data_IF_175714698134
#
_entry.id   IF_175714698134
#
_cell.length_a   1.000
_cell.length_b   1.000
_cell.length_c   1.000
_cell.angle_alpha   90.00
_cell.angle_beta   90.00
_cell.angle_gamma   90.00
#
_symmetry.space_group_name_H-M   'P 1'
#
loop_
_entity.id
_entity.type
_entity.pdbx_description
1 polymer ?
#
# COMPACT_ATOMS: atom_id res chain seq x y z
N UNK A 1 -13.37 -30.54 -16.10
CA UNK A 1 -12.65 -30.02 -16.65
C UNK A 1 -12.20 -28.57 -16.26
N UNK A 2 -10.75 -28.17 -15.90
CA UNK A 2 -10.57 -26.87 -15.54
C UNK A 2 -11.14 -25.64 -16.27
N UNK A 3 -11.57 -24.39 -16.33
CA UNK A 3 -11.57 -23.83 -17.59
C UNK A 3 -11.27 -22.31 -17.06
N UNK A 4 -10.97 -22.18 -15.84
CA UNK A 4 -10.52 -20.98 -15.45
C UNK A 4 -9.43 -21.18 -14.46
N UNK A 5 -8.16 -19.97 -14.40
CA UNK A 5 -7.18 -20.22 -12.94
C UNK A 5 -7.12 -18.87 -12.38
N UNK A 6 -7.57 -18.62 -11.10
CA UNK A 6 -7.22 -17.13 -10.31
C UNK A 6 -5.65 -17.32 -9.79
N UNK A 7 -5.19 -15.87 -9.81
CA UNK A 7 -4.16 -15.66 -9.23
C UNK A 7 -4.13 -14.71 -8.05
N UNK A 8 -3.43 -15.07 -6.93
CA UNK A 8 -3.05 -13.70 -5.90
C UNK A 8 -1.85 -12.64 -6.81
N UNK A 9 -1.67 -11.22 -6.26
CA UNK A 9 -1.01 -10.40 -7.29
C UNK A 9 0.54 -10.72 -6.58
N UNK A 10 0.17 -10.18 -5.44
CA UNK A 10 1.94 -9.66 -4.72
C UNK A 10 2.18 -10.99 -4.23
N UNK A 11 3.33 -11.57 -4.37
CA UNK A 11 4.43 -12.25 -4.52
C UNK A 11 4.02 -14.07 -5.21
N UNK A 12 2.71 -13.72 -6.26
CA UNK A 12 2.37 -14.96 -6.88
C UNK A 12 3.01 -14.13 -8.27
N UNK A 13 2.19 -13.47 -8.79
CA UNK A 13 2.33 -12.42 -9.97
C UNK A 13 3.62 -11.46 -9.96
N UNK A 14 3.72 -10.35 -9.15
CA UNK A 14 4.38 -9.67 -8.31
C UNK A 14 5.26 -9.53 -7.42
N UNK A 15 6.87 -8.81 -7.09
CA UNK A 15 7.16 -8.64 -5.76
C UNK A 15 7.45 -7.44 -5.41
N UNK A 16 7.81 -7.43 -4.06
CA UNK A 16 8.43 -6.16 -3.58
C UNK A 16 9.74 -5.82 -4.56
N UNK A 17 10.75 -5.14 -4.71
CA UNK A 17 11.99 -4.73 -4.27
C UNK A 17 12.81 -4.62 -2.39
N UNK A 18 13.54 -5.81 -3.08
CA UNK A 18 14.61 -5.65 -1.20
C UNK A 18 15.10 -4.56 -0.86
N UNK A 19 15.05 -3.61 -1.73
CA UNK A 19 15.85 -2.81 -1.17
C UNK A 19 15.34 -1.23 -1.66
N UNK A 20 14.09 -1.15 -1.81
CA UNK A 20 13.37 0.11 -1.71
C UNK A 20 11.54 -0.24 -1.50
N UNK A 21 11.28 0.33 -0.04
CA UNK A 21 10.00 0.21 0.17
C UNK A 21 8.94 1.38 0.42
N UNK A 22 7.66 0.74 -0.69
CA UNK A 22 6.58 1.47 -0.37
C UNK A 22 6.66 3.06 1.31
N UNK A 23 6.67 1.70 2.05
CA UNK A 23 6.83 2.35 3.07
C UNK A 23 8.15 3.42 3.62
N UNK A 24 9.15 3.16 3.03
CA UNK A 24 10.04 4.20 2.89
C UNK A 24 9.30 6.11 1.95
N UNK A 25 8.85 5.78 1.04
CA UNK A 25 8.18 6.63 0.43
C UNK A 25 7.43 7.30 1.15
N UNK A 26 6.31 6.85 2.03
CA UNK A 26 5.33 7.13 2.15
C UNK A 26 5.78 8.13 3.65
N UNK A 27 6.88 7.62 4.54
CA UNK A 27 7.02 8.09 5.81
C UNK A 27 8.09 9.18 4.73
N UNK A 28 9.21 9.18 4.09
CA UNK A 28 9.63 10.56 3.60
C UNK A 28 8.20 11.85 2.76
N UNK A 29 7.46 11.19 2.29
CA UNK A 29 6.56 12.30 1.84
C UNK A 29 5.64 13.08 2.44
N UNK A 30 5.72 11.93 4.11
CA UNK A 30 5.20 12.24 4.93
C UNK A 30 5.63 13.56 6.32
N UNK A 31 6.85 13.64 6.15
CA UNK A 31 7.73 13.91 6.57
C UNK A 31 7.64 15.14 5.88
N UNK A 32 8.12 15.63 4.80
CA UNK A 32 8.16 16.76 4.02
C UNK A 32 7.06 17.53 3.83
N UNK A 33 5.72 17.15 3.90
CA UNK A 33 4.49 17.55 3.74
C UNK A 33 4.93 18.18 5.02
N UNK A 34 4.50 17.48 6.60
CA UNK A 34 4.46 18.05 7.95
C UNK A 34 5.35 19.01 7.83
N UNK A 35 6.59 19.64 7.84
CA UNK A 35 7.31 19.92 7.52
C UNK A 35 6.70 21.61 6.79
N UNK A 36 6.28 21.25 5.47
CA UNK A 36 6.20 22.34 4.85
C UNK A 36 4.66 22.80 5.46
N UNK A 37 3.61 22.48 6.59
CA UNK A 37 2.70 22.81 6.84
C UNK A 37 2.87 23.07 8.53
N UNK A 38 4.52 23.34 8.88
CA UNK A 38 4.92 23.61 10.52
C UNK A 38 4.40 22.55 11.52
N UNK A 39 3.80 21.53 11.37
CA UNK A 39 3.65 20.65 11.98
C UNK A 39 4.42 19.29 12.18
N UNK A 40 6.12 19.36 12.31
CA UNK A 40 7.15 18.92 11.70
C UNK A 40 7.03 17.42 12.88
N UNK A 41 7.41 16.38 12.48
CA UNK A 41 7.19 14.95 13.53
C UNK A 41 8.74 14.11 12.96
N UNK A 42 9.35 13.96 13.78
CA UNK A 42 10.49 13.00 13.29
C UNK A 42 10.06 11.66 12.45
N UNK A 43 11.22 10.91 11.77
CA UNK A 43 10.85 10.10 10.87
C UNK A 43 10.16 8.59 11.56
N UNK A 44 10.66 8.71 12.64
CA UNK A 44 11.00 7.41 13.63
C UNK A 44 9.52 7.67 14.75
N UNK A 45 8.54 8.65 14.52
CA UNK A 45 7.11 8.94 15.00
C UNK A 45 6.54 8.24 13.73
N UNK A 46 6.80 8.94 12.55
CA UNK A 46 6.20 8.62 11.41
C UNK A 46 5.91 6.72 11.10
N UNK A 47 7.28 6.68 11.39
CA UNK A 47 7.53 5.03 10.69
C UNK A 47 6.61 4.54 11.72
N UNK A 48 6.47 4.64 12.84
CA UNK A 48 5.93 4.03 14.33
C UNK A 48 4.22 4.17 13.92
N UNK A 49 3.76 5.12 14.02
CA UNK A 49 2.28 5.27 12.99
C UNK A 49 2.13 4.58 12.43
N UNK A 50 2.66 4.54 10.84
CA UNK A 50 2.36 4.08 9.89
C UNK A 50 2.45 2.96 10.09
N UNK A 51 3.28 2.05 10.70
CA UNK A 51 3.64 0.57 11.19
C UNK A 51 2.36 0.33 11.41
N UNK A 52 1.83 1.05 12.93
CA UNK A 52 0.51 0.61 13.91
C UNK A 52 -0.88 0.66 13.03
N UNK A 53 -0.65 1.90 11.74
CA UNK A 53 -1.66 1.59 11.34
C UNK A 53 -1.67 0.50 10.69
N UNK A 54 -0.67 -0.26 9.49
CA UNK A 54 -0.42 -1.23 8.83
C UNK A 54 -0.66 -2.73 9.66
N UNK A 55 -0.30 -2.93 10.37
CA UNK A 55 -0.97 -3.63 11.76
C UNK A 55 -2.84 -3.77 12.28
N UNK A 56 -2.75 -2.85 12.47
CA UNK A 56 -4.23 -2.67 12.82
C UNK A 56 -5.53 -3.06 11.23
N UNK A 57 -4.68 -2.67 10.40
CA UNK A 57 -5.56 -2.92 8.84
C UNK A 57 -5.24 -4.39 8.66
N UNK A 58 -3.85 -5.23 8.48
CA UNK A 58 -4.17 -6.34 8.68
C UNK A 58 -4.67 -7.17 9.25
N UNK A 59 -4.60 -6.40 10.68
CA UNK A 59 -5.23 -7.54 11.83
C UNK A 59 -6.75 -7.65 11.04
N UNK A 60 -7.69 -6.07 10.90
CA UNK A 60 -8.87 -6.39 10.47
C UNK A 60 -8.99 -6.99 9.36
N UNK A 61 -8.23 -7.11 8.26
CA UNK A 61 -8.09 -8.20 7.04
C UNK A 61 -8.51 -9.13 7.28
N UNK A 62 -7.26 -9.39 7.96
CA UNK A 62 -7.63 -11.23 8.16
C UNK A 62 -8.43 -11.82 9.58
N UNK A 63 -8.93 -11.34 10.16
CA UNK A 63 -9.63 -11.73 11.39
C UNK A 63 -10.99 -11.20 10.91
N UNK A 64 -11.50 -10.26 10.49
CA UNK A 64 -12.89 -10.20 10.15
C UNK A 64 -13.04 -9.44 8.94
N UNK A 65 -12.61 -9.73 8.05
CA UNK A 65 -12.77 -9.18 6.30
C UNK A 65 -13.32 -7.60 6.56
N UNK A 66 -12.31 -6.82 7.38
CA UNK A 66 -13.14 -5.34 7.51
C UNK A 66 -11.95 -4.45 6.54
N UNK A 67 -12.21 -4.14 5.97
CA UNK A 67 -11.23 -2.76 4.94
C UNK A 67 -11.55 -2.15 5.62
N UNK A 68 -10.19 -1.03 5.51
CA UNK A 68 -10.15 -0.01 6.19
C UNK A 68 -9.56 1.01 5.01
N UNK A 69 -10.49 2.14 4.30
CA UNK A 69 -9.94 2.56 3.49
C UNK A 69 -8.79 3.66 3.43
N UNK A 70 -7.74 4.54 2.82
CA UNK A 70 -7.05 5.33 2.80
C UNK A 70 -7.64 6.34 3.51
N UNK A 71 -8.69 6.69 3.02
CA UNK A 71 -9.22 8.04 3.96
C UNK A 71 -8.69 7.97 5.64
N UNK A 72 -9.49 6.68 5.64
CA UNK A 72 -9.43 6.18 7.43
C UNK A 72 -8.51 6.04 7.94
N UNK A 73 -7.38 5.16 7.28
CA UNK A 73 -6.12 4.92 7.39
C UNK A 73 -5.09 6.58 7.80
N UNK A 74 -5.63 7.32 7.09
CA UNK A 74 -4.86 8.71 7.17
C UNK A 74 -5.60 9.53 8.48
N UNK A 75 -6.69 9.48 8.65
CA UNK A 75 -7.27 10.25 9.67
C UNK A 75 -6.98 9.64 11.03
N UNK A 76 -6.48 8.11 11.28
CA UNK A 76 -5.87 7.34 12.02
C UNK A 76 -4.80 7.68 12.32
N UNK A 77 -3.57 7.93 11.51
CA UNK A 77 -2.27 8.49 11.50
C UNK A 77 -2.46 10.17 12.01
N UNK A 78 -3.45 10.65 11.34
CA UNK A 78 -3.41 12.38 11.55
C UNK A 78 -3.71 12.26 12.99
N UNK A 79 -4.84 11.60 13.52
CA UNK A 79 -4.93 11.71 15.01
C UNK A 79 -3.88 11.09 15.97
N UNK A 80 -2.67 9.99 15.31
CA UNK A 80 -1.88 9.85 16.82
C UNK A 80 -0.89 10.53 16.67
N UNK A 81 -0.79 11.05 15.16
CA UNK A 81 0.46 12.57 15.45
C UNK A 81 0.38 13.53 15.90
N UNK A 82 -1.34 13.84 15.82
CA UNK A 82 -1.77 15.11 16.51
C UNK A 82 -1.37 16.41 15.53
N UNK A 83 -1.84 15.94 14.20
CA UNK A 83 -1.66 17.11 13.51
C UNK A 83 -2.69 17.37 13.61
N UNK A 84 -2.71 18.82 12.99
CA UNK A 84 -4.06 19.72 12.46
C UNK A 84 -4.22 19.69 11.42
N UNK A 85 -5.35 18.84 10.57
CA UNK A 85 -5.87 19.01 9.43
C UNK A 85 -6.68 20.05 8.46
N UNK A 86 -6.10 20.54 7.65
CA UNK A 86 -7.09 20.99 6.28
C UNK A 86 -7.58 20.45 4.90
N UNK A 87 -8.50 20.73 4.50
CA UNK A 87 -8.99 20.00 3.17
C UNK A 87 -7.75 20.20 2.40
N UNK A 88 -6.75 21.15 2.41
CA UNK A 88 -5.23 20.98 1.28
C UNK A 88 -4.69 20.05 1.75
N UNK A 89 -4.18 20.10 3.27
CA UNK A 89 -3.30 18.70 3.93
C UNK A 89 -3.88 17.74 3.28
N UNK A 90 -5.24 17.64 3.74
CA UNK A 90 -5.90 16.25 3.51
C UNK A 90 -5.69 15.62 2.26
N UNK A 91 -5.50 16.22 1.10
CA UNK A 91 -5.85 16.05 -0.15
C UNK A 91 -4.07 15.65 -0.60
N UNK A 92 -3.28 16.40 -0.23
CA UNK A 92 -1.57 16.34 -0.74
C UNK A 92 -1.53 15.35 0.12
N UNK A 93 -1.83 14.80 1.86
CA UNK A 93 -1.34 13.59 2.47
C UNK A 93 -2.09 12.21 1.57
N UNK A 94 -2.86 11.98 1.16
CA UNK A 94 -4.01 11.49 0.13
C UNK A 94 -2.96 10.93 -0.82
N UNK A 95 -2.87 11.66 -2.02
CA UNK A 95 -1.74 11.67 -2.67
C UNK A 95 -0.33 11.00 -2.46
N UNK A 96 0.17 12.18 -1.82
CA UNK A 96 1.28 11.37 -1.03
C UNK A 96 1.33 9.56 -0.46
N UNK A 97 0.69 9.11 0.02
CA UNK A 97 0.12 7.47 0.39
C UNK A 97 -0.35 7.49 -0.19
N UNK A 98 -1.19 7.13 -1.60
CA UNK A 98 -1.89 6.53 -2.26
C UNK A 98 -1.12 6.41 -3.43
N UNK A 99 -0.31 7.23 -4.04
CA UNK A 99 0.50 7.14 -4.81
C UNK A 99 2.39 6.50 -4.89
N UNK A 100 2.43 6.38 -3.38
CA UNK A 100 3.34 6.01 -3.42
C UNK A 100 4.22 4.93 -4.00
N UNK A 101 3.31 3.95 -4.42
CA UNK A 101 3.74 2.37 -5.04
C UNK A 101 4.02 2.96 -6.76
N UNK A 102 4.34 4.13 -7.00
CA UNK A 102 4.27 5.00 -8.45
C UNK A 102 5.97 5.31 -8.73
N UNK A 103 6.72 5.26 -7.27
CA UNK A 103 7.87 5.55 -7.54
C UNK A 103 8.47 4.12 -7.06
N UNK A 104 7.86 3.32 -6.49
CA UNK A 104 8.81 1.76 -6.15
C UNK A 104 7.65 1.12 -6.97
N UNK A 105 8.16 1.09 -8.55
CA UNK A 105 7.48 -0.33 -9.06
C UNK A 105 7.60 -1.62 -8.70
N UNK A 106 6.90 -2.62 -8.23
CA UNK A 106 7.32 -3.93 -8.17
C UNK A 106 8.11 -4.37 -9.30
N UNK A 107 8.46 -5.77 -8.96
CA UNK A 107 9.52 -6.84 -9.97
C UNK A 107 8.29 -7.60 -10.31
N UNK A 108 8.38 -8.14 -11.57
CA UNK A 108 7.35 -9.23 -12.21
C UNK A 108 7.88 -10.82 -11.42
N UNK A 109 6.96 -11.34 -10.64
CA UNK A 109 7.38 -12.69 -9.92
C UNK A 109 7.91 -13.93 -10.82
N UNK A 110 8.70 -14.33 -10.32
CA UNK A 110 9.55 -15.66 -11.14
C UNK A 110 8.60 -16.76 -11.98
N UNK A 111 9.12 -16.65 -13.43
CA UNK A 111 8.36 -17.56 -14.20
C UNK A 111 6.69 -17.08 -14.99
N UNK A 112 6.16 -16.25 -13.87
CA UNK A 112 5.16 -15.46 -14.47
C UNK A 112 4.85 -14.72 -16.27
N UNK A 113 5.95 -14.37 -16.54
CA UNK A 113 5.57 -13.92 -17.81
C UNK A 113 6.25 -15.16 -19.08
N UNK A 114 6.91 -16.44 -18.37
CA UNK A 114 6.16 -17.81 -19.42
C UNK A 114 5.54 -18.75 -19.09
N UNK A 115 5.08 -18.93 -18.13
CA UNK A 115 3.71 -19.44 -17.50
C UNK A 115 2.36 -19.17 -17.93
N UNK A 116 1.93 -17.19 -17.82
CA UNK A 116 0.43 -16.82 -18.07
C UNK A 116 0.93 -17.17 -19.50
N UNK A 117 1.52 -17.14 -20.90
CA UNK A 117 1.15 -16.91 -22.25
C UNK A 117 0.49 -18.19 -22.58
N UNK A 118 1.06 -19.42 -21.82
CA UNK A 118 0.66 -20.94 -21.69
C UNK A 118 -0.78 -21.08 -21.78
N UNK A 119 -1.04 -20.77 -20.09
CA UNK A 119 -2.16 -21.18 -19.43
C UNK A 119 -3.24 -20.41 -20.18
N UNK A 120 -3.10 -19.08 -20.75
CA UNK A 120 -3.85 -18.09 -21.44
C UNK A 120 -4.83 -19.15 -22.49
N UNK A 121 -3.60 -19.80 -23.65
CA UNK A 121 -4.29 -20.74 -24.30
C UNK A 121 -4.90 -21.66 -24.08
N UNK A 122 -5.79 -22.08 -23.03
CA UNK A 122 -6.18 -23.14 -22.49
C UNK A 122 -7.79 -22.66 -21.23
N UNK A 123 -7.26 -21.42 -20.34
CA UNK A 123 -8.44 -21.12 -19.35
C UNK A 123 -7.85 -20.11 -19.46
N UNK A 124 -9.38 -19.40 -19.03
CA UNK A 124 -9.35 -18.04 -18.20
C UNK A 124 -8.27 -17.73 -17.42
N UNK A 125 -7.97 -16.71 -17.44
CA UNK A 125 -7.16 -16.25 -16.08
C UNK A 125 -7.49 -14.83 -15.54
N UNK A 126 -8.09 -14.82 -14.35
CA UNK A 126 -8.16 -13.82 -13.62
C UNK A 126 -7.18 -13.34 -12.01
N UNK A 127 -7.70 -12.04 -11.76
CA UNK A 127 -6.53 -12.10 -10.30
C UNK A 127 -7.52 -11.68 -9.27
N UNK A 128 -7.12 -12.27 -7.90
CA UNK A 128 -8.49 -11.87 -6.92
C UNK A 128 -7.05 -11.80 -6.12
N UNK A 129 -7.39 -10.66 -5.60
CA UNK A 129 -5.86 -10.25 -4.52
C UNK A 129 -6.81 -8.91 -3.83
N UNK A 130 -6.08 -8.52 -3.04
CA UNK A 130 -6.01 -7.17 -1.28
C UNK A 130 -5.73 -6.14 -2.11
N UNK A 131 -6.01 -5.59 -2.86
CA UNK A 131 -5.69 -4.18 -3.20
C UNK A 131 -5.62 -2.78 -2.70
N UNK A 132 -5.83 -3.22 -1.02
CA UNK A 132 -5.45 -2.59 -0.03
C UNK A 132 -3.87 -2.17 0.51
N UNK A 133 -3.00 -3.39 -0.17
CA UNK A 133 -1.78 -3.11 0.11
C UNK A 133 -0.68 -1.99 -0.61
N UNK A 134 -0.98 -0.95 -0.69
CA UNK A 134 -0.14 0.35 -0.82
C UNK A 134 0.93 0.78 0.09
#
# INVERSE_FOLDING_TARGET
MLKAVTFDFWNTLVREREAESVEQVVIRRFQDLFRTWAQERTRAEIAAVTKACRDLVMAGQVNEGKEMPPEAQLKWIFQRLRIDTNPELEAAAHEAYTTASLEVLPLPGTGGAQVLPKLKEHLTLAVICNTGRT
#
